data_IF_086417846056
#
_entry.id   IF_086417846056
#
_cell.length_a   1.000
_cell.length_b   1.000
_cell.length_c   1.000
_cell.angle_alpha   90.00
_cell.angle_beta   90.00
_cell.angle_gamma   90.00
#
_symmetry.space_group_name_H-M   'P 1'
#
loop_
_entity.id
_entity.type
_entity.pdbx_description
1 polymer ?
#
# COMPACT_ATOMS: atom_id res chain seq x y z
N UNK A 1 11.60 63.19 33.32
CA UNK A 1 11.61 61.81 33.23
C UNK A 1 10.36 61.79 33.00
N UNK A 2 9.43 62.60 32.24
CA UNK A 2 7.86 62.02 31.64
C UNK A 2 7.93 62.15 30.04
N UNK A 3 8.79 62.37 29.72
CA UNK A 3 8.59 62.62 28.67
C UNK A 3 9.56 61.27 27.51
N UNK A 4 10.04 60.23 28.74
CA UNK A 4 10.80 59.16 27.40
C UNK A 4 9.43 58.07 27.63
N UNK A 5 8.60 58.03 28.54
CA UNK A 5 7.58 57.00 28.58
C UNK A 5 6.87 56.85 27.36
N UNK A 6 6.43 58.29 27.03
CA UNK A 6 5.59 58.31 26.29
C UNK A 6 5.34 58.07 24.45
N UNK A 7 6.82 58.25 24.59
CA UNK A 7 7.82 57.93 23.08
C UNK A 7 7.78 56.07 22.84
N UNK A 8 8.09 55.60 23.96
CA UNK A 8 7.84 54.30 24.15
C UNK A 8 6.66 53.72 23.76
N UNK A 9 5.49 54.38 24.39
CA UNK A 9 4.14 53.66 24.37
C UNK A 9 3.52 53.72 22.95
N UNK A 10 4.20 55.01 22.48
CA UNK A 10 3.81 55.07 20.96
C UNK A 10 4.35 54.41 20.26
N UNK A 11 5.65 53.84 20.62
CA UNK A 11 6.60 52.84 19.62
C UNK A 11 5.72 51.32 20.03
N UNK A 12 5.33 51.26 20.86
CA UNK A 12 4.76 49.70 21.54
C UNK A 12 3.55 49.58 20.25
N UNK A 13 2.58 50.39 20.78
CA UNK A 13 1.16 50.45 20.14
C UNK A 13 1.27 50.51 18.38
N UNK A 14 2.25 51.54 17.68
CA UNK A 14 2.36 51.29 16.18
C UNK A 14 2.84 49.04 16.12
N UNK A 15 3.96 48.83 16.98
CA UNK A 15 4.22 47.59 16.34
C UNK A 15 3.29 47.02 17.00
N UNK A 16 2.12 46.97 17.51
CA UNK A 16 1.32 45.92 17.99
C UNK A 16 0.08 45.96 17.05
N UNK A 17 -0.21 47.32 16.22
CA UNK A 17 -0.95 47.18 15.03
C UNK A 17 -0.41 46.64 13.84
N UNK A 18 1.05 46.72 14.07
CA UNK A 18 1.57 46.44 12.70
C UNK A 18 1.24 45.10 12.93
N UNK A 19 1.74 44.26 14.00
CA UNK A 19 2.09 42.65 13.98
C UNK A 19 0.33 42.25 13.89
N UNK A 20 -0.68 42.97 14.37
CA UNK A 20 -2.08 42.24 13.93
C UNK A 20 -2.16 42.54 12.81
N UNK A 21 -1.79 43.05 11.79
CA UNK A 21 -1.92 43.31 10.29
C UNK A 21 -0.87 41.76 9.80
N UNK A 22 0.19 42.39 10.25
CA UNK A 22 1.53 41.22 9.50
C UNK A 22 0.60 40.07 9.72
N UNK A 23 0.56 39.26 10.73
CA UNK A 23 0.36 37.91 11.05
C UNK A 23 -0.54 37.52 9.55
N UNK A 24 -1.82 38.26 9.92
CA UNK A 24 -2.96 37.58 8.28
C UNK A 24 -2.56 37.99 7.08
N UNK A 25 -1.20 38.28 6.88
CA UNK A 25 -0.63 38.86 5.38
C UNK A 25 0.12 37.46 5.53
N UNK A 26 0.76 37.34 6.43
CA UNK A 26 2.15 36.14 6.01
C UNK A 26 1.01 34.83 6.17
N UNK A 27 0.30 34.30 6.86
CA UNK A 27 -0.71 33.67 6.70
C UNK A 27 -1.31 33.21 5.18
N UNK A 28 -1.77 33.93 4.51
CA UNK A 28 -2.59 34.27 3.10
C UNK A 28 -1.40 34.29 2.19
N UNK A 29 -0.58 34.53 2.64
CA UNK A 29 0.71 33.95 1.13
C UNK A 29 0.69 32.87 1.11
N UNK A 30 1.82 32.20 2.68
CA UNK A 30 1.95 30.94 2.97
C UNK A 30 0.59 29.64 2.25
N UNK A 31 -0.62 30.46 2.79
CA UNK A 31 -1.58 29.24 2.35
C UNK A 31 -1.57 29.76 0.56
N UNK A 32 -2.08 30.49 -0.11
CA UNK A 32 -1.82 31.02 -1.51
C UNK A 32 -0.12 29.61 -2.12
N UNK A 33 0.37 30.41 -1.28
CA UNK A 33 1.61 29.35 -1.88
C UNK A 33 1.63 27.66 -2.10
N UNK A 34 1.20 27.21 -0.91
CA UNK A 34 0.62 25.80 -0.49
C UNK A 34 -0.44 24.95 -1.61
N UNK A 35 -1.30 26.26 -1.41
CA UNK A 35 -2.62 25.86 -2.43
C UNK A 35 -2.19 25.80 -4.03
N UNK A 36 -1.51 26.77 -4.28
CA UNK A 36 -0.78 26.69 -6.29
C UNK A 36 -0.43 25.41 -6.26
N UNK A 37 0.57 25.28 -5.29
CA UNK A 37 1.62 23.58 -5.31
C UNK A 37 0.59 22.73 -5.21
N UNK A 38 -0.56 22.40 -4.62
CA UNK A 38 -1.51 21.33 -4.52
C UNK A 38 -2.24 21.27 -5.50
N UNK A 39 -2.79 22.44 -6.10
CA UNK A 39 -3.34 22.87 -7.26
C UNK A 39 -2.98 22.16 -8.65
N UNK A 40 -2.07 22.40 -8.60
CA UNK A 40 -0.62 21.99 -9.80
C UNK A 40 -1.05 20.63 -9.76
N UNK A 41 -0.16 19.92 -9.18
CA UNK A 41 -0.27 18.16 -8.90
C UNK A 41 -1.61 17.87 -9.22
N UNK A 42 -3.11 18.42 -8.42
CA UNK A 42 -4.26 17.93 -9.05
C UNK A 42 -4.42 17.84 -10.67
N UNK A 43 -4.33 18.58 -11.14
CA UNK A 43 -4.32 18.92 -12.55
C UNK A 43 -3.14 18.23 -13.24
N UNK A 44 -1.81 17.22 -12.88
CA UNK A 44 -1.15 16.75 -13.60
C UNK A 44 -1.69 15.48 -13.24
N UNK A 45 -2.28 14.78 -11.97
CA UNK A 45 -3.02 13.29 -11.43
C UNK A 45 -3.66 12.97 -12.88
N UNK A 46 -4.71 14.68 -12.59
CA UNK A 46 -5.83 14.29 -13.60
C UNK A 46 -5.34 14.21 -15.44
N UNK A 47 -4.34 14.59 -15.61
CA UNK A 47 -3.60 14.69 -17.43
C UNK A 47 -3.27 12.75 -17.15
N UNK A 48 -2.55 12.30 -16.66
CA UNK A 48 -2.08 11.35 -16.09
C UNK A 48 -3.13 10.57 -16.31
N UNK A 49 -3.72 10.31 -15.31
CA UNK A 49 -5.21 9.50 -15.54
C UNK A 49 -5.73 9.42 -16.87
N UNK A 50 -6.01 10.52 -17.70
CA UNK A 50 -6.75 10.35 -18.59
C UNK A 50 -5.94 10.14 -19.74
N UNK A 51 -4.14 10.21 -19.86
CA UNK A 51 -3.62 9.63 -20.75
C UNK A 51 -3.64 8.12 -20.86
N UNK A 52 -3.34 7.35 -19.32
CA UNK A 52 -2.97 6.01 -18.51
C UNK A 52 -4.54 5.40 -19.55
N UNK A 53 -5.86 5.77 -19.23
CA UNK A 53 -7.36 5.32 -19.60
C UNK A 53 -7.13 5.24 -21.32
N UNK A 54 -6.79 6.05 -21.89
CA UNK A 54 -6.53 6.22 -23.50
C UNK A 54 -5.42 5.41 -23.76
N UNK A 55 -4.86 4.44 -23.45
CA UNK A 55 -3.73 4.03 -23.49
C UNK A 55 -4.03 2.31 -23.10
N UNK A 56 -5.30 1.73 -21.94
CA UNK A 56 -5.41 1.29 -21.70
C UNK A 56 -6.60 0.69 -23.02
N UNK A 57 -7.57 1.02 -23.10
CA UNK A 57 -7.87 1.12 -24.80
C UNK A 57 -7.39 0.36 -25.46
N UNK A 58 -7.96 -0.61 -26.53
CA UNK A 58 -6.89 -1.38 -27.44
C UNK A 58 -6.73 -0.30 -28.67
N UNK A 59 -5.61 -0.21 -29.03
CA UNK A 59 -5.28 0.52 -30.39
C UNK A 59 -6.30 0.45 -31.28
N UNK A 60 -7.27 1.28 -31.75
CA UNK A 60 -7.72 1.37 -33.36
C UNK A 60 -7.36 1.74 -34.28
N UNK A 61 -8.15 1.15 -35.33
CA UNK A 61 -7.09 1.73 -36.79
C UNK A 61 -7.51 2.69 -37.31
N UNK A 62 -8.30 3.71 -36.70
CA UNK A 62 -8.72 5.21 -36.48
C UNK A 62 -7.74 6.44 -36.90
N UNK A 63 -7.69 7.03 -37.42
CA UNK A 63 -6.41 7.91 -37.14
C UNK A 63 -6.26 9.03 -36.11
N UNK A 64 -8.20 9.40 -35.99
CA UNK A 64 -7.83 9.79 -34.47
C UNK A 64 -7.68 8.89 -33.23
N UNK A 65 -7.95 7.82 -33.36
CA UNK A 65 -7.66 7.28 -32.02
C UNK A 65 -5.31 7.01 -32.03
N UNK A 66 -4.67 6.90 -33.06
CA UNK A 66 -3.82 7.15 -33.42
C UNK A 66 -3.17 8.38 -32.60
N UNK A 67 -3.71 9.78 -33.32
CA UNK A 67 -3.04 11.06 -32.63
C UNK A 67 -3.74 11.12 -30.48
N UNK A 68 -4.76 11.05 -30.14
CA UNK A 68 -4.70 10.59 -29.15
C UNK A 68 -3.84 9.62 -28.29
N UNK A 69 -3.37 8.48 -28.54
CA UNK A 69 -2.76 7.48 -27.70
C UNK A 69 -1.24 8.55 -28.07
N UNK A 70 -0.49 9.11 -28.98
CA UNK A 70 0.99 10.15 -29.12
C UNK A 70 0.92 11.30 -28.20
N UNK A 71 -0.69 11.99 -27.92
CA UNK A 71 -0.95 13.01 -26.78
C UNK A 71 -0.81 12.15 -25.73
N UNK A 72 -1.29 10.91 -25.41
CA UNK A 72 -1.40 10.60 -24.28
C UNK A 72 -0.05 10.10 -23.95
N UNK A 73 0.72 9.56 -24.48
CA UNK A 73 1.94 9.24 -24.70
C UNK A 73 2.79 10.34 -23.91
N UNK A 74 2.62 11.02 -24.62
CA UNK A 74 3.46 13.03 -24.49
C UNK A 74 3.23 13.10 -23.17
N UNK A 75 1.74 13.67 -22.98
CA UNK A 75 1.59 13.84 -21.19
C UNK A 75 2.20 12.85 -20.65
N UNK A 76 2.73 11.39 -20.14
CA UNK A 76 2.81 10.25 -19.53
C UNK A 76 4.21 10.93 -19.26
N UNK A 77 4.97 11.03 -20.50
CA UNK A 77 6.40 11.34 -20.70
C UNK A 77 7.06 12.79 -19.65
N UNK A 78 5.96 13.91 -19.92
CA UNK A 78 6.15 14.86 -19.53
C UNK A 78 6.41 14.72 -18.10
N UNK A 79 5.08 14.23 -17.45
CA UNK A 79 4.77 14.42 -15.87
C UNK A 79 5.67 12.85 -15.43
N UNK A 80 6.05 12.31 -15.93
CA UNK A 80 6.81 11.15 -15.21
C UNK A 80 8.31 11.33 -14.61
N UNK A 81 8.84 11.59 -13.77
CA UNK A 81 9.54 11.96 -12.54
C UNK A 81 11.03 11.12 -13.61
N UNK A 82 11.03 9.97 -14.61
CA UNK A 82 12.17 9.15 -15.43
C UNK A 82 11.18 9.12 -17.15
N UNK A 83 11.95 9.75 -17.66
CA UNK A 83 11.30 9.66 -19.60
C UNK A 83 11.43 8.22 -20.03
N UNK A 84 10.70 7.71 -20.62
CA UNK A 84 10.28 6.98 -21.38
C UNK A 84 11.14 6.34 -22.38
N UNK A 85 11.85 5.43 -22.69
CA UNK A 85 12.75 5.04 -23.56
C UNK A 85 11.97 4.75 -24.92
N UNK A 86 12.79 6.02 -26.15
CA UNK A 86 12.14 5.36 -27.63
C UNK A 86 11.55 4.14 -27.62
N UNK A 87 12.12 2.45 -26.75
CA UNK A 87 11.42 1.44 -27.23
C UNK A 87 10.20 1.44 -26.44
N UNK A 88 9.94 1.80 -25.38
CA UNK A 88 8.94 2.38 -24.58
C UNK A 88 7.67 2.65 -25.03
N UNK A 89 7.79 3.97 -25.86
CA UNK A 89 7.27 4.80 -26.51
C UNK A 89 6.53 4.03 -27.57
N UNK A 90 7.39 3.37 -28.31
CA UNK A 90 6.85 2.75 -28.92
C UNK A 90 6.00 1.07 -29.08
N UNK A 91 6.51 0.42 -27.75
CA UNK A 91 5.10 -0.21 -27.11
C UNK A 91 4.02 0.61 -26.94
N UNK A 92 4.10 1.21 -26.44
CA UNK A 92 2.95 2.34 -25.62
C UNK A 92 2.03 2.40 -26.85
N UNK A 93 2.49 3.19 -28.19
CA UNK A 93 2.06 3.31 -29.35
C UNK A 93 1.31 2.31 -29.78
N UNK A 94 2.22 1.04 -30.15
CA UNK A 94 1.68 -0.34 -30.45
C UNK A 94 0.27 -0.89 -29.84
N UNK A 95 0.14 -0.31 -28.56
CA UNK A 95 -0.98 -1.21 -27.75
C UNK A 95 -0.28 -2.66 -27.38
N UNK A 96 0.93 -2.88 -27.29
CA UNK A 96 1.97 -3.85 -27.22
C UNK A 96 2.00 -4.20 -25.79
N UNK A 97 1.97 -3.16 -24.74
CA UNK A 97 2.41 -2.51 -23.90
C UNK A 97 0.77 -2.98 -23.07
N UNK A 98 0.46 -4.46 -23.01
CA UNK A 98 -0.34 -5.16 -22.15
C UNK A 98 0.28 -5.51 -21.45
N UNK A 99 0.19 -5.11 -20.16
CA UNK A 99 0.75 -5.17 -18.98
C UNK A 99 1.10 -7.48 -19.07
N UNK A 100 2.11 -7.86 -19.56
CA UNK A 100 2.17 -8.88 -19.57
C UNK A 100 1.87 -10.04 -18.26
N UNK A 101 0.57 -10.49 -18.79
CA UNK A 101 0.02 -11.40 -17.90
C UNK A 101 0.39 -12.42 -16.86
N UNK A 102 1.48 -12.13 -16.91
CA UNK A 102 2.65 -12.95 -16.28
C UNK A 102 2.90 -12.65 -15.23
N UNK A 103 2.24 -11.58 -13.80
CA UNK A 103 1.80 -11.91 -12.77
C UNK A 103 1.20 -13.67 -12.79
N UNK A 104 1.88 -14.57 -12.80
CA UNK A 104 1.32 -15.85 -13.32
C UNK A 104 0.35 -16.38 -12.51
N UNK A 105 -0.85 -16.19 -12.64
CA UNK A 105 -2.26 -15.87 -12.36
C UNK A 105 -2.07 -16.49 -10.84
N UNK A 106 -1.91 -15.38 -9.34
CA UNK A 106 -1.88 -15.19 -8.43
C UNK A 106 -3.26 -16.33 -7.85
N UNK A 107 -2.76 -17.24 -7.29
CA UNK A 107 -4.10 -18.39 -6.82
C UNK A 107 -5.51 -17.61 -6.19
N UNK A 108 -6.51 -17.58 -7.06
CA UNK A 108 -8.03 -16.39 -6.15
C UNK A 108 -7.71 -16.37 -4.35
N UNK A 109 -7.36 -17.62 -4.69
CA UNK A 109 -7.57 -17.47 -2.64
C UNK A 109 -6.00 -17.26 -2.18
N UNK A 110 -5.52 -16.50 -2.51
CA UNK A 110 -4.76 -15.66 -2.09
C UNK A 110 -4.97 -14.48 -2.01
N UNK A 111 -5.83 -13.47 -2.91
CA UNK A 111 -6.37 -12.47 -3.04
C UNK A 111 -7.44 -12.32 -2.55
N UNK A 112 -8.40 -13.46 -1.85
CA UNK A 112 -9.08 -13.03 -0.84
C UNK A 112 -9.15 -12.57 0.50
N UNK A 113 -9.44 -11.16 0.91
CA UNK A 113 -9.70 -10.64 2.50
C UNK A 113 -9.51 -11.73 3.85
N UNK A 114 -8.44 -11.11 4.16
CA UNK A 114 -8.44 -12.04 5.38
C UNK A 114 -9.67 -12.12 6.37
N UNK A 115 -9.93 -13.50 6.85
CA UNK A 115 -10.90 -14.07 7.08
C UNK A 115 -10.97 -12.79 8.91
N UNK A 116 -12.09 -12.05 8.95
CA UNK A 116 -12.15 -11.08 10.27
C UNK A 116 -12.24 -12.02 11.31
N UNK A 117 -11.53 -11.64 12.54
CA UNK A 117 -11.86 -11.89 13.53
C UNK A 117 -13.25 -11.69 14.18
N UNK A 118 -13.94 -12.16 14.53
CA UNK A 118 -15.77 -12.10 15.21
C UNK A 118 -15.00 -11.76 16.92
N UNK A 119 -15.88 -10.57 17.18
CA UNK A 119 -15.81 -10.00 18.50
C UNK A 119 -16.29 -10.79 19.48
N UNK A 120 -15.76 -10.90 20.60
CA UNK A 120 -16.08 -11.68 22.04
C UNK A 120 -16.91 -11.02 22.57
N UNK A 121 -18.21 -12.27 22.41
CA UNK A 121 -19.19 -11.39 23.18
C UNK A 121 -19.75 -11.35 24.39
N UNK A 122 -20.06 -10.45 25.28
CA UNK A 122 -20.31 -10.68 26.56
C UNK A 122 -20.06 -11.67 26.88
N UNK A 123 -19.10 -11.91 28.19
CA UNK A 123 -19.39 -13.30 29.00
C UNK A 123 -20.28 -13.67 30.02
N UNK A 124 -21.05 -12.35 30.39
CA UNK A 124 -22.11 -12.57 31.21
C UNK A 124 -23.17 -12.25 30.34
N UNK A 125 -23.62 -12.34 28.84
CA UNK A 125 -24.62 -12.30 28.55
C UNK A 125 -24.93 -13.41 27.60
N UNK A 126 -23.79 -14.45 27.47
CA UNK A 126 -23.14 -15.05 26.14
C UNK A 126 -23.39 -16.70 26.87
N UNK A 127 -23.83 -17.88 26.00
CA UNK A 127 -23.90 -19.26 26.51
C UNK A 127 -22.54 -19.35 26.52
N UNK A 128 -22.22 -20.35 27.32
CA UNK A 128 -20.59 -21.04 27.13
C UNK A 128 -20.17 -21.65 25.57
N UNK A 129 -20.85 -22.07 25.15
CA UNK A 129 -20.89 -22.96 24.11
C UNK A 129 -21.11 -21.91 22.66
N UNK A 130 -22.21 -20.93 23.09
CA UNK A 130 -21.50 -19.76 22.20
C UNK A 130 -19.68 -19.07 22.01
N UNK A 131 -19.34 -19.04 23.70
CA UNK A 131 -18.17 -18.16 23.76
C UNK A 131 -16.91 -19.28 22.80
N UNK A 132 -17.20 -20.46 23.38
CA UNK A 132 -16.29 -21.88 22.57
C UNK A 132 -16.46 -21.63 21.34
N UNK A 133 -17.52 -21.52 20.57
CA UNK A 133 -17.72 -21.66 18.72
C UNK A 133 -17.04 -20.15 18.11
N UNK A 134 -16.87 -19.17 19.28
CA UNK A 134 -16.47 -17.68 18.52
C UNK A 134 -15.31 -17.76 18.36
N UNK A 135 -14.72 -18.55 20.11
CA UNK A 135 -13.09 -18.85 20.24
C UNK A 135 -12.65 -19.57 19.37
N UNK A 136 -12.87 -20.51 18.64
CA UNK A 136 -12.78 -21.99 17.57
C UNK A 136 -12.27 -21.24 16.61
N UNK A 137 -14.00 -20.77 15.95
CA UNK A 137 -13.79 -19.75 14.66
C UNK A 137 -12.58 -18.35 14.65
N UNK A 138 -11.94 -17.64 15.85
CA UNK A 138 -11.39 -16.93 15.73
C UNK A 138 -10.19 -17.51 15.49
N UNK A 139 -9.64 -18.82 16.02
CA UNK A 139 -8.21 -19.73 16.45
C UNK A 139 -8.28 -20.01 14.37
N UNK A 140 -9.10 -20.46 14.29
CA UNK A 140 -9.20 -21.26 13.05
C UNK A 140 -9.13 -19.88 11.99
N UNK A 141 -9.78 -18.59 11.81
CA UNK A 141 -9.04 -17.55 10.98
C UNK A 141 -7.73 -16.97 11.03
N UNK A 142 -7.59 -17.21 12.61
CA UNK A 142 -6.06 -16.55 12.04
C UNK A 142 -5.26 -17.78 11.90
N UNK A 143 -5.56 -19.03 11.94
CA UNK A 143 -4.45 -20.11 11.56
C UNK A 143 -4.29 -19.82 9.70
N UNK A 144 -5.59 -19.29 9.44
CA UNK A 144 -6.23 -19.44 7.64
C UNK A 144 -5.02 -17.88 7.24
N UNK A 145 -5.02 -17.21 8.11
CA UNK A 145 -4.80 -15.73 7.52
C UNK A 145 -3.25 -15.71 7.66
N UNK A 146 -2.85 -16.66 8.69
CA UNK A 146 -1.48 -17.04 9.14
C UNK A 146 -0.95 -17.82 7.74
N UNK A 147 -1.27 -18.71 7.43
CA UNK A 147 -0.75 -20.04 6.18
C UNK A 147 -0.66 -19.31 4.58
N UNK A 148 -1.74 -18.08 4.67
CA UNK A 148 -2.13 -17.52 3.71
C UNK A 148 -0.78 -16.30 3.36
N UNK A 149 -0.74 -15.50 4.46
CA UNK A 149 0.63 -14.37 4.39
C UNK A 149 1.62 -15.30 4.44
N UNK A 150 2.06 -16.61 4.68
CA UNK A 150 3.09 -17.25 4.57
C UNK A 150 3.72 -17.50 3.28
N UNK A 151 2.55 -18.38 2.47
CA UNK A 151 2.52 -18.02 1.33
C UNK A 151 2.55 -17.13 0.26
N UNK A 152 2.22 -16.33 0.42
CA UNK A 152 2.27 -15.02 0.26
C UNK A 152 3.52 -14.18 0.09
N UNK A 153 4.09 -14.36 1.20
CA UNK A 153 5.54 -14.25 1.31
C UNK A 153 6.52 -15.21 0.70
N UNK A 154 6.35 -16.47 0.71
CA UNK A 154 7.33 -17.11 -0.22
C UNK A 154 6.86 -16.92 -1.87
N UNK A 155 5.96 -16.97 -2.15
CA UNK A 155 5.75 -16.07 -3.46
C UNK A 155 6.30 -15.02 -3.89
N UNK A 156 6.37 -13.96 -3.04
CA UNK A 156 7.46 -12.77 -2.89
C UNK A 156 8.57 -12.75 -3.01
N UNK A 157 9.24 -13.87 -2.39
CA UNK A 157 10.58 -14.42 -1.90
C UNK A 157 11.07 -15.29 -3.34
N UNK A 158 10.04 -15.60 -4.03
CA UNK A 158 10.46 -16.87 -4.96
C UNK A 158 10.39 -15.52 -6.28
N UNK A 159 9.69 -14.64 -6.45
CA UNK A 159 9.37 -13.48 -7.67
C UNK A 159 10.48 -12.88 -7.56
N UNK A 160 11.29 -12.44 -6.13
CA UNK A 160 12.32 -11.74 -6.18
C UNK A 160 13.68 -12.19 -7.07
N UNK A 161 13.69 -13.62 -6.22
CA UNK A 161 14.97 -14.51 -6.51
C UNK A 161 14.87 -14.59 -7.94
N UNK A 162 13.80 -14.79 -8.55
CA UNK A 162 13.46 -15.07 -9.99
C UNK A 162 13.87 -13.33 -10.85
N UNK A 163 13.73 -12.50 -10.35
CA UNK A 163 14.06 -11.34 -10.90
C UNK A 163 15.75 -10.72 -10.70
N UNK A 164 16.15 -11.12 -9.47
CA UNK A 164 17.48 -10.91 -9.04
C UNK A 164 18.50 -11.94 -10.09
N UNK A 165 18.04 -13.16 -10.20
CA UNK A 165 18.69 -14.16 -11.01
C UNK A 165 19.03 -13.65 -12.35
N UNK A 166 17.65 -12.89 -13.11
CA UNK A 166 17.60 -11.65 -14.51
C UNK A 166 18.41 -10.56 -14.37
N UNK A 167 18.43 -9.85 -13.20
CA UNK A 167 19.52 -8.59 -12.83
C UNK A 167 21.04 -9.43 -13.04
N UNK A 168 20.73 -10.33 -12.13
CA UNK A 168 22.86 -10.91 -12.02
C UNK A 168 23.23 -11.29 -13.79
N UNK A 169 21.87 -11.80 -14.85
CA UNK A 169 22.46 -12.05 -15.77
C UNK A 169 22.57 -10.74 -16.89
N UNK A 170 21.99 -10.13 -16.92
CA UNK A 170 21.95 -8.53 -17.12
C UNK A 170 23.17 -7.77 -16.83
N UNK A 171 23.79 -7.78 -15.76
CA UNK A 171 25.31 -7.64 -15.21
C UNK A 171 26.00 -7.96 -16.11
N UNK A 172 26.26 -8.90 -16.42
CA UNK A 172 26.93 -10.11 -17.15
C UNK A 172 27.22 -9.63 -18.63
N UNK A 173 26.15 -9.55 -19.03
CA UNK A 173 25.85 -8.66 -20.50
C UNK A 173 26.38 -6.88 -20.57
N UNK A 174 26.59 -6.46 -19.94
CA UNK A 174 26.74 -4.85 -19.32
C UNK A 174 28.26 -4.86 -19.87
N UNK A 175 29.32 -6.26 -19.27
CA UNK A 175 30.72 -6.05 -19.48
C UNK A 175 31.49 -6.39 -20.69
N UNK A 176 30.35 -7.44 -21.00
CA UNK A 176 30.71 -7.19 -22.84
C UNK A 176 31.01 -5.94 -24.00
N UNK A 177 31.92 -6.70 -25.04
CA UNK A 177 31.72 -5.48 -25.79
C UNK A 177 31.26 -5.55 -26.50
N UNK A 178 31.17 -4.01 -27.58
CA UNK A 178 29.56 -3.81 -28.22
C UNK A 178 29.30 -4.79 -29.74
N UNK A 179 30.36 -5.55 -30.19
CA UNK A 179 30.50 -6.22 -31.66
C UNK A 179 29.66 -7.72 -31.01
N UNK A 180 29.84 -8.11 -29.73
CA UNK A 180 29.45 -9.23 -29.06
C UNK A 180 28.00 -9.22 -28.69
N UNK A 181 27.25 -8.07 -28.33
CA UNK A 181 26.20 -7.45 -27.59
C UNK A 181 24.98 -7.82 -28.36
N UNK A 182 24.97 -8.15 -29.76
CA UNK A 182 23.84 -8.18 -30.71
C UNK A 182 23.35 -9.42 -30.37
N UNK A 183 23.39 -10.17 -30.36
CA UNK A 183 22.86 -11.41 -29.87
C UNK A 183 22.27 -12.03 -28.88
N UNK A 184 22.58 -11.42 -27.58
CA UNK A 184 21.72 -11.67 -26.19
C UNK A 184 21.33 -10.55 -26.04
N UNK A 185 21.10 -9.22 -26.99
CA UNK A 185 20.22 -8.13 -26.92
C UNK A 185 18.87 -8.13 -27.04
N UNK A 186 18.41 -8.85 -28.41
CA UNK A 186 17.61 -9.35 -28.99
C UNK A 186 16.86 -10.32 -27.89
N UNK A 187 16.96 -11.39 -27.25
CA UNK A 187 16.65 -11.83 -26.04
C UNK A 187 15.98 -11.46 -25.22
N UNK A 188 17.23 -10.70 -24.49
CA UNK A 188 16.80 -9.66 -23.21
C UNK A 188 15.70 -8.20 -23.66
N UNK A 189 15.08 -7.58 -24.55
CA UNK A 189 14.32 -6.79 -25.47
C UNK A 189 12.91 -7.40 -25.18
N UNK A 190 12.78 -8.50 -24.75
CA UNK A 190 11.19 -9.28 -24.58
C UNK A 190 10.91 -9.21 -23.10
N UNK A 191 12.15 -8.92 -22.17
CA UNK A 191 11.65 -9.20 -20.42
C UNK A 191 10.69 -7.93 -19.98
N UNK A 192 9.69 -7.98 -19.53
CA UNK A 192 9.06 -6.99 -18.57
C UNK A 192 9.57 -6.72 -17.54
N UNK A 193 10.19 -4.86 -17.52
CA UNK A 193 10.32 -4.28 -16.48
C UNK A 193 9.17 -3.78 -15.58
N UNK A 194 8.69 -4.10 -14.08
CA UNK A 194 8.11 -3.46 -12.66
C UNK A 194 7.93 -4.39 -11.70
N UNK A 195 8.60 -3.76 -10.79
CA UNK A 195 7.69 -3.15 -9.70
C UNK A 195 7.61 -2.87 -8.43
N UNK A 196 7.48 -1.58 -8.24
CA UNK A 196 8.04 -1.17 -6.63
C UNK A 196 6.36 -0.67 -5.96
N UNK A 197 5.48 -1.65 -6.14
CA UNK A 197 3.72 -0.99 -5.57
C UNK A 197 3.35 -2.63 -4.67
N UNK A 198 4.35 -3.51 -4.87
CA UNK A 198 3.86 -4.70 -3.94
C UNK A 198 4.25 -5.19 -2.09
N UNK A 199 5.23 -3.84 -2.11
CA UNK A 199 5.86 -3.87 -1.23
C UNK A 199 4.46 -3.13 0.06
N UNK A 200 4.34 -1.99 -0.61
CA UNK A 200 3.32 -1.03 0.28
C UNK A 200 2.41 -1.94 0.59
N UNK A 201 1.81 -2.83 -0.28
CA UNK A 201 0.59 -3.56 0.37
C UNK A 201 1.04 -4.48 1.05
N UNK A 202 1.67 -5.25 1.31
CA UNK A 202 2.36 -6.21 2.24
C UNK A 202 2.34 -5.35 3.72
N UNK A 203 2.86 -4.26 4.05
CA UNK A 203 2.82 -3.86 4.96
C UNK A 203 1.33 -3.11 5.80
N UNK A 204 0.51 -2.48 5.05
CA UNK A 204 -0.55 -2.86 5.84
C UNK A 204 -1.19 -4.13 5.34
N UNK A 205 -1.24 -5.05 5.02
CA UNK A 205 -1.68 -6.57 4.85
C UNK A 205 -0.88 -7.15 6.49
N UNK A 206 0.34 -6.86 6.99
CA UNK A 206 0.75 -7.59 7.78
C UNK A 206 0.74 -6.84 8.90
N UNK A 207 -0.11 -5.57 9.51
CA UNK A 207 -0.51 -4.96 10.39
C UNK A 207 -1.75 -4.92 10.53
N UNK A 208 -2.62 -5.63 9.27
CA UNK A 208 -4.22 -6.01 9.38
C UNK A 208 -4.02 -7.08 10.52
N UNK A 209 -3.44 -8.17 10.03
CA UNK A 209 -3.41 -9.32 10.32
C UNK A 209 -2.80 -9.91 11.36
N UNK A 210 -1.58 -9.41 11.76
CA UNK A 210 -0.76 -10.13 13.20
C UNK A 210 -1.24 -9.35 14.23
N UNK A 211 -1.33 -7.71 14.36
CA UNK A 211 -1.55 -7.07 15.53
C UNK A 211 -3.12 -7.63 16.32
N UNK A 212 -4.17 -8.23 15.50
CA UNK A 212 -5.23 -8.66 16.27
C UNK A 212 -5.06 -10.19 16.42
N UNK A 213 -4.43 -11.10 15.64
CA UNK A 213 -3.87 -12.48 16.16
C UNK A 213 -3.50 -12.48 17.95
N UNK A 214 -2.38 -11.37 18.39
CA UNK A 214 -1.84 -11.62 19.44
C UNK A 214 -2.89 -11.76 20.34
N UNK A 215 -3.46 -13.00 20.78
CA UNK A 215 -3.91 -12.69 22.22
C UNK A 215 -2.89 -12.03 23.38
N UNK A 216 -3.30 -11.11 23.82
CA UNK A 216 -2.31 -10.42 24.84
C UNK A 216 -2.38 -11.94 26.15
N UNK A 217 -1.41 -11.39 27.21
CA UNK A 217 -1.54 -12.69 27.98
C UNK A 217 -2.70 -12.64 28.92
N UNK A 218 -3.15 -11.57 29.34
CA UNK A 218 -4.49 -11.36 29.66
C UNK A 218 -5.66 -12.05 29.19
N UNK A 219 -5.68 -11.88 28.19
CA UNK A 219 -6.79 -13.00 27.51
C UNK A 219 -6.03 -14.48 27.66
N UNK A 220 -5.06 -14.75 27.28
CA UNK A 220 -5.09 -16.06 27.58
C UNK A 220 -4.86 -16.90 28.92
N UNK A 221 -4.39 -15.68 29.96
CA UNK A 221 -4.85 -16.21 31.52
C UNK A 221 -5.97 -16.30 32.02
N UNK A 222 -7.37 -15.45 31.31
CA UNK A 222 -8.76 -15.56 31.43
C UNK A 222 -9.17 -16.55 30.78
N UNK A 223 -8.67 -17.13 29.77
CA UNK A 223 -9.17 -18.65 29.21
C UNK A 223 -8.43 -19.71 30.16
N UNK A 224 -7.14 -19.82 30.68
CA UNK A 224 -6.51 -20.79 31.17
C UNK A 224 -7.22 -20.66 32.90
N UNK A 225 -7.59 -19.52 33.37
CA UNK A 225 -8.71 -19.31 35.13
C UNK A 225 -10.16 -20.12 34.06
N UNK A 226 -10.73 -19.98 33.25
CA UNK A 226 -12.23 -20.75 33.11
C UNK A 226 -11.63 -22.24 33.18
N UNK A 227 -11.16 -22.64 32.08
CA UNK A 227 -10.30 -24.04 32.21
C UNK A 227 -10.20 -24.71 33.53
N UNK A 228 -9.25 -23.65 34.66
CA UNK A 228 -9.56 -24.53 35.73
C UNK A 228 -10.35 -24.42 36.60
N UNK A 229 -11.28 -23.38 36.29
CA UNK A 229 -12.86 -23.68 37.16
C UNK A 229 -13.72 -24.50 36.93
N UNK A 230 -13.60 -24.68 35.64
CA UNK A 230 -14.68 -25.54 35.29
C UNK A 230 -14.21 -27.40 35.41
N UNK A 231 -13.24 -27.39 35.37
CA UNK A 231 -12.27 -29.05 36.09
C UNK A 231 -13.04 -29.00 37.23
N UNK A 232 -12.80 -27.93 38.03
CA UNK A 232 -12.88 -27.71 39.65
C UNK A 232 -14.40 -28.12 39.66
N UNK A 233 -15.51 -27.60 38.96
CA UNK A 233 -16.77 -27.44 39.14
C UNK A 233 -17.27 -29.22 38.65
N UNK A 234 -16.47 -29.68 37.57
CA UNK A 234 -16.54 -31.16 37.56
C UNK A 234 -15.97 -32.31 38.25
N UNK A 235 -15.28 -31.72 39.48
CA UNK A 235 -14.98 -32.85 40.49
C UNK A 235 -15.79 -32.65 41.31
N UNK A 236 -16.22 -31.54 41.26
CA UNK A 236 -17.29 -31.16 42.60
C UNK A 236 -18.77 -32.11 42.36
N UNK A 237 -18.96 -31.78 40.82
CA UNK A 237 -20.21 -32.38 40.51
C UNK A 237 -20.26 -34.27 40.17
N UNK A 238 -19.19 -34.49 40.08
CA UNK A 238 -18.82 -36.06 40.50
C UNK A 238 -18.64 -36.77 41.44
N UNK A 239 -18.62 -36.01 42.44
CA UNK A 239 -18.30 -36.14 43.78
C UNK A 239 -19.64 -35.89 44.14
N UNK A 240 -20.48 -35.06 43.78
CA UNK A 240 -21.87 -35.52 44.45
C UNK A 240 -22.82 -36.02 43.69
N UNK A 241 -22.44 -36.84 42.68
CA UNK A 241 -23.66 -38.28 42.15
C UNK A 241 -22.39 -38.88 42.17
N UNK A 242 -21.64 -39.61 42.95
CA UNK A 242 -21.40 -40.44 43.52
C UNK A 242 -21.91 -41.23 44.30
N UNK A 243 -22.03 -42.79 44.03
CA UNK A 243 -22.86 -43.87 44.16
C UNK A 243 -23.45 -43.51 45.39
#
# INVERSE_FOLDING_TARGET
MSQQSDTLEKLQAIASIASSIAVPVIIAILGWWLQAGISKQGIEKDYVQIASNILKEPPSSDEDNEELRIWAIAVLDKYAPIPFSASLRRKLQDGKFLMSETIGNVPYNFMEPPKPVLSIPDAKKTSSDNLRKVYADNILACQTNTLTLNSLQELLIAFDKTHLKYATEYIKYDSLPPDELMKPAQKLAELPKQEYYTIQFLKEYYAAIILPCKMNSTQLELLQNYIKQREKYHKDESKKNGP
#
